data_IF_801969397363
#
_entry.id   IF_801969397363
#
_cell.length_a   1.000
_cell.length_b   1.000
_cell.length_c   1.000
_cell.angle_alpha   90.00
_cell.angle_beta   90.00
_cell.angle_gamma   90.00
#
_symmetry.space_group_name_H-M   'P 1'
#
loop_
_entity.id
_entity.type
_entity.pdbx_description
1 polymer ?
#
# COMPACT_ATOMS: atom_id res chain seq x y z
N UNK A 1 37.77 -11.40 -8.21
CA UNK A 1 36.96 -10.26 -7.09
C UNK A 1 34.97 -11.27 -7.34
N UNK A 2 34.99 -12.36 -6.56
CA UNK A 2 33.91 -13.08 -6.89
C UNK A 2 33.39 -12.34 -5.63
N UNK A 3 32.14 -11.69 -5.59
CA UNK A 3 31.35 -11.06 -4.49
C UNK A 3 30.20 -12.12 -4.61
N UNK A 4 29.87 -12.98 -3.08
CA UNK A 4 29.22 -13.26 -2.68
C UNK A 4 27.14 -12.45 -3.76
N UNK A 5 27.06 -13.64 -4.43
CA UNK A 5 25.36 -13.20 -5.01
C UNK A 5 24.19 -13.51 -4.11
N UNK A 6 24.40 -13.90 -3.00
CA UNK A 6 23.71 -13.83 -1.95
C UNK A 6 23.57 -12.76 -0.76
N UNK A 7 23.85 -11.88 -1.18
CA UNK A 7 23.44 -10.39 0.00
C UNK A 7 22.70 -9.73 -0.73
N UNK A 8 21.30 -9.41 -0.45
CA UNK A 8 20.19 -8.82 -0.64
C UNK A 8 20.59 -7.38 -0.38
N UNK A 9 20.35 -6.23 -1.29
CA UNK A 9 21.33 -4.52 -1.30
C UNK A 9 20.61 -4.24 0.09
N UNK A 10 21.08 -3.42 0.84
CA UNK A 10 20.61 -2.66 2.38
C UNK A 10 20.24 -1.58 1.29
N UNK A 11 19.07 -0.80 2.02
CA UNK A 11 19.04 0.83 1.24
C UNK A 11 20.40 1.57 1.40
N UNK A 12 20.93 1.31 2.63
CA UNK A 12 22.67 2.09 2.85
C UNK A 12 23.46 1.52 1.97
N UNK A 13 23.53 0.41 1.67
CA UNK A 13 24.79 -0.06 0.74
C UNK A 13 24.17 0.51 -0.99
N UNK A 14 22.74 0.64 -1.72
CA UNK A 14 22.11 0.97 -2.34
C UNK A 14 22.92 2.57 -2.59
N UNK A 15 22.32 3.51 -1.36
CA UNK A 15 23.03 4.91 -1.34
C UNK A 15 24.38 5.14 -1.82
N UNK A 16 25.29 4.04 -0.91
CA UNK A 16 26.72 4.02 -0.83
C UNK A 16 27.16 3.33 -1.92
N UNK A 17 26.72 2.79 -3.08
CA UNK A 17 27.08 2.47 -4.16
C UNK A 17 27.91 3.28 -5.37
N UNK A 18 27.45 4.65 -4.91
CA UNK A 18 28.61 5.37 -5.89
C UNK A 18 28.17 5.52 -7.38
N UNK A 19 26.76 5.21 -7.69
CA UNK A 19 25.80 4.91 -8.78
C UNK A 19 24.84 6.18 -8.51
N UNK A 20 24.93 6.79 -9.81
CA UNK A 20 24.17 7.98 -9.82
C UNK A 20 22.43 7.53 -9.70
N UNK A 21 21.64 8.38 -8.83
CA UNK A 21 19.88 8.20 -8.45
C UNK A 21 19.88 9.27 -8.61
N UNK A 22 18.92 8.55 -9.90
CA UNK A 22 17.51 9.80 -10.18
C UNK A 22 16.08 9.56 -9.48
N UNK A 23 16.32 10.67 -8.74
CA UNK A 23 15.17 10.69 -7.60
C UNK A 23 13.61 11.00 -8.61
N UNK A 24 12.71 9.89 -8.09
CA UNK A 24 11.57 10.31 -8.89
C UNK A 24 10.36 11.06 -7.86
N UNK A 25 9.54 11.41 -8.19
CA UNK A 25 8.31 12.13 -7.65
C UNK A 25 6.97 11.08 -7.52
N UNK A 26 7.27 9.80 -8.12
CA UNK A 26 6.29 8.93 -8.48
C UNK A 26 6.65 7.84 -6.87
N UNK A 27 5.20 7.59 -6.66
CA UNK A 27 5.34 6.74 -5.58
C UNK A 27 3.78 6.11 -5.55
N UNK A 28 3.44 5.27 -4.66
CA UNK A 28 2.45 4.24 -5.04
C UNK A 28 1.84 4.68 -3.29
N UNK A 29 0.61 3.41 -3.03
CA UNK A 29 0.03 2.79 -2.02
C UNK A 29 -0.01 1.43 -2.56
N UNK A 30 -0.16 0.94 -1.82
CA UNK A 30 -0.42 -1.29 -1.38
C UNK A 30 -1.68 -1.21 -1.56
N UNK A 31 -2.81 -2.24 -2.37
CA UNK A 31 -4.02 -2.41 -2.40
C UNK A 31 -4.06 -4.09 -2.04
N UNK A 32 -5.43 -4.55 -2.24
CA UNK A 32 -5.49 -5.61 -2.09
C UNK A 32 -4.85 -6.17 -3.54
N UNK A 33 -4.43 -7.32 -3.38
CA UNK A 33 -3.92 -7.82 -5.03
C UNK A 33 -3.59 -6.77 -5.97
N UNK A 34 -3.02 -5.63 -5.25
CA UNK A 34 -2.35 -4.61 -6.63
C UNK A 34 -1.50 -3.37 -5.73
N UNK A 35 -1.59 -2.48 -6.99
CA UNK A 35 -0.91 -1.47 -6.40
C UNK A 35 -1.34 -0.25 -6.93
N UNK A 36 -2.03 0.84 -6.21
CA UNK A 36 -1.86 2.20 -7.22
C UNK A 36 -0.47 2.44 -7.05
N UNK A 37 -0.19 3.77 -8.19
CA UNK A 37 0.70 4.50 -8.44
C UNK A 37 0.47 5.90 -8.88
N UNK A 38 0.73 7.02 -8.46
CA UNK A 38 0.65 8.49 -8.86
C UNK A 38 1.95 9.02 -9.53
N UNK A 39 2.24 9.16 -10.82
CA UNK A 39 2.91 9.84 -11.03
C UNK A 39 2.50 11.52 -11.48
N UNK A 40 3.67 12.60 -12.35
CA UNK A 40 3.34 13.81 -12.46
C UNK A 40 1.97 13.77 -13.48
N UNK A 41 1.88 13.04 -13.94
CA UNK A 41 0.83 13.31 -15.07
C UNK A 41 0.03 12.39 -15.16
N UNK A 42 0.19 11.24 -14.59
CA UNK A 42 -0.62 10.06 -14.86
C UNK A 42 -0.92 9.05 -12.97
N UNK A 43 -2.32 8.75 -12.77
CA UNK A 43 -2.60 7.85 -11.80
C UNK A 43 -2.91 6.39 -12.39
N UNK A 44 -2.38 5.44 -11.90
CA UNK A 44 -2.65 3.97 -12.11
C UNK A 44 -2.92 3.41 -10.97
N UNK A 45 -3.85 2.77 -11.12
CA UNK A 45 -4.16 1.14 -10.25
C UNK A 45 -4.25 -0.20 -10.93
N UNK A 46 -3.61 -0.74 -10.52
CA UNK A 46 -3.08 -2.03 -11.39
C UNK A 46 -3.70 -3.26 -10.38
N UNK A 47 -4.33 -4.37 -10.37
CA UNK A 47 -4.82 -5.70 -9.33
C UNK A 47 -4.63 -6.39 -10.43
N UNK A 48 -4.16 -7.56 -9.76
CA UNK A 48 -4.16 -9.26 -10.48
C UNK A 48 -5.00 -9.72 -9.93
N UNK A 49 -5.88 -9.87 -11.22
CA UNK A 49 -7.15 -11.31 -11.25
C UNK A 49 -6.63 -12.49 -10.57
N UNK A 50 -7.60 -13.38 -10.09
CA UNK A 50 -7.50 -14.85 -9.85
C UNK A 50 -6.92 -15.57 -11.23
N UNK A 51 -7.75 -15.30 -12.25
CA UNK A 51 -7.00 -15.99 -13.33
C UNK A 51 -4.88 -15.54 -13.57
N UNK A 52 -4.49 -14.67 -12.95
CA UNK A 52 -3.35 -13.90 -13.18
C UNK A 52 -3.30 -13.54 -14.36
N UNK A 53 -4.37 -12.37 -15.15
CA UNK A 53 -4.30 -10.76 -15.49
C UNK A 53 -4.20 -10.04 -14.57
N UNK A 54 -3.68 -9.00 -15.15
CA UNK A 54 -2.95 -7.64 -14.56
C UNK A 54 -4.54 -6.35 -15.01
N UNK A 55 -5.22 -6.59 -13.95
CA UNK A 55 -6.39 -5.38 -14.71
C UNK A 55 -5.61 -3.87 -14.54
N UNK A 56 -5.18 -2.78 -15.19
CA UNK A 56 -4.99 -1.71 -15.05
C UNK A 56 -5.96 -0.79 -15.31
N UNK A 57 -6.22 0.32 -14.57
CA UNK A 57 -7.22 1.30 -14.33
C UNK A 57 -6.18 2.80 -14.19
N UNK A 58 -6.74 3.44 -14.81
CA UNK A 58 -6.58 4.95 -15.47
C UNK A 58 -7.23 5.56 -14.56
N UNK A 59 -6.78 6.60 -13.35
CA UNK A 59 -7.68 6.94 -12.24
C UNK A 59 -7.56 8.53 -12.69
N UNK A 60 -8.50 9.55 -12.55
CA UNK A 60 -8.27 10.98 -12.35
C UNK A 60 -7.33 11.71 -11.35
N UNK A 61 -6.03 12.32 -11.98
CA UNK A 61 -5.32 12.99 -11.46
C UNK A 61 -6.29 13.96 -10.14
N UNK A 62 -5.54 13.60 -8.94
CA UNK A 62 -5.67 14.72 -7.97
C UNK A 62 -5.46 16.58 -8.55
N UNK A 63 -6.66 16.98 -8.43
CA UNK A 63 -6.72 18.57 -9.06
C UNK A 63 -5.51 19.58 -7.79
N UNK A 64 -4.52 20.11 -8.21
CA UNK A 64 -3.54 21.02 -7.58
C UNK A 64 -3.73 22.15 -7.53
N UNK A 65 -5.20 23.15 -7.97
CA UNK A 65 -4.82 24.23 -8.36
C UNK A 65 -5.30 25.31 -6.98
N UNK A 66 -5.64 24.76 -6.03
CA UNK A 66 -5.74 25.41 -4.42
C UNK A 66 -4.28 26.18 -3.82
N UNK A 67 -4.03 27.52 -3.84
CA UNK A 67 -3.34 28.35 -3.03
C UNK A 67 -2.51 27.77 -1.79
N UNK A 68 -3.59 27.00 -1.20
CA UNK A 68 -3.37 25.92 0.33
C UNK A 68 -2.14 25.13 -0.26
N UNK A 69 -1.90 24.56 -1.14
CA UNK A 69 -0.83 24.06 -1.74
C UNK A 69 0.36 23.91 -1.93
N UNK A 70 0.25 25.37 -2.04
CA UNK A 70 1.73 26.10 -2.06
C UNK A 70 2.65 26.38 -0.49
N UNK A 71 1.44 26.71 0.44
CA UNK A 71 2.04 27.54 1.41
C UNK A 71 2.60 26.17 2.73
N UNK A 72 3.98 26.54 3.11
CA UNK A 72 4.46 25.40 3.50
C UNK A 72 3.80 24.72 4.67
N UNK A 73 4.15 23.73 5.67
CA UNK A 73 3.13 22.93 6.36
C UNK A 73 1.85 22.92 6.28
N UNK A 74 1.04 23.95 5.99
CA UNK A 74 -0.68 23.75 5.33
C UNK A 74 -0.47 22.78 4.09
N UNK A 75 0.47 22.87 2.97
CA UNK A 75 0.91 21.72 1.74
C UNK A 75 0.75 20.74 1.95
N UNK A 76 1.22 20.36 3.06
CA UNK A 76 1.17 18.86 3.37
C UNK A 76 0.42 18.08 4.13
N UNK A 77 -1.03 19.07 4.57
CA UNK A 77 -1.99 18.56 5.04
C UNK A 77 -2.79 18.78 4.00
N UNK A 78 -2.96 19.42 2.80
CA UNK A 78 -3.58 19.27 1.75
C UNK A 78 -3.67 17.93 0.81
N UNK A 79 -2.28 17.76 0.65
CA UNK A 79 -1.60 16.83 0.06
C UNK A 79 -2.28 15.46 0.45
N UNK A 80 -1.98 15.10 2.03
CA UNK A 80 -2.42 13.89 3.11
C UNK A 80 -3.52 13.45 2.59
N UNK A 81 -4.82 14.87 2.59
CA UNK A 81 -6.28 14.61 2.62
C UNK A 81 -6.38 14.06 1.30
N UNK A 82 -6.01 14.56 0.44
CA UNK A 82 -6.34 14.35 -1.48
C UNK A 82 -5.72 12.79 -1.55
N UNK A 83 -4.15 12.57 -1.26
CA UNK A 83 -3.95 11.20 -1.22
C UNK A 83 -4.51 10.20 -0.10
N UNK A 84 -5.14 10.56 0.70
CA UNK A 84 -6.39 9.45 1.52
C UNK A 84 -7.65 9.32 1.03
N UNK A 85 -8.27 10.53 0.47
CA UNK A 85 -9.44 10.46 -0.51
C UNK A 85 -8.96 9.54 -1.74
N UNK A 86 -7.96 9.58 -2.69
CA UNK A 86 -7.64 8.69 -3.62
C UNK A 86 -7.47 6.60 -3.43
N UNK A 87 -6.51 7.17 -1.82
CA UNK A 87 -5.94 6.15 -1.54
C UNK A 87 -7.44 5.17 -1.28
N UNK A 88 -8.06 5.43 -0.69
CA UNK A 88 -9.36 5.00 -0.29
C UNK A 88 -10.19 4.47 -0.75
N UNK A 89 -10.49 5.57 -1.70
CA UNK A 89 -11.03 4.77 -3.66
C UNK A 89 -10.85 3.83 -4.30
N UNK A 90 -9.34 3.59 -4.03
CA UNK A 90 -8.78 2.81 -4.38
C UNK A 90 -8.93 1.28 -3.99
N UNK A 91 -8.41 1.37 -2.55
CA UNK A 91 -9.10 0.22 -2.04
C UNK A 91 -10.29 -0.14 -1.78
N UNK A 92 -11.67 0.45 -1.68
CA UNK A 92 -12.66 -0.10 -2.02
C UNK A 92 -12.86 -0.88 -3.73
N UNK A 93 -12.38 -0.33 -4.25
CA UNK A 93 -12.03 -0.62 -5.93
C UNK A 93 -11.48 -1.83 -5.73
N UNK A 94 -10.35 -2.37 -5.54
CA UNK A 94 -9.85 -3.25 -5.39
C UNK A 94 -10.14 -4.33 -4.51
N UNK A 95 -10.95 -3.91 -3.30
CA UNK A 95 -11.54 -5.13 -2.60
C UNK A 95 -12.61 -5.75 -3.12
N UNK A 96 -13.39 -4.79 -4.17
CA UNK A 96 -14.73 -5.08 -4.92
C UNK A 96 -14.26 -6.38 -6.01
N UNK A 97 -13.09 -6.05 -6.61
CA UNK A 97 -12.68 -6.77 -7.36
C UNK A 97 -11.80 -8.17 -6.96
N UNK A 98 -11.59 -8.14 -5.45
CA UNK A 98 -11.06 -9.24 -4.74
C UNK A 98 -12.51 -10.03 -3.96
N UNK A 99 -13.45 -9.16 -4.24
CA UNK A 99 -14.38 -9.96 -4.04
C UNK A 99 -15.00 -11.12 -5.23
N UNK A 100 -15.56 -10.17 -6.21
CA UNK A 100 -15.86 -10.72 -7.47
C UNK A 100 -14.95 -11.98 -7.97
N UNK A 101 -13.32 -12.00 -7.86
CA UNK A 101 -12.72 -13.19 -8.00
C UNK A 101 -12.91 -14.65 -6.85
N UNK A 102 -13.29 -14.07 -5.32
CA UNK A 102 -14.01 -15.17 -4.48
C UNK A 102 -15.39 -15.43 -5.05
N UNK A 103 -16.33 -14.87 -5.49
CA UNK A 103 -17.60 -15.25 -5.87
C UNK A 103 -17.38 -15.81 -7.04
N UNK A 104 -16.42 -16.13 -8.04
CA UNK A 104 -16.12 -16.82 -9.54
C UNK A 104 -15.49 -17.89 -9.06
N UNK A 105 -15.11 -18.20 -8.08
CA UNK A 105 -14.16 -19.44 -7.06
C UNK A 105 -15.10 -20.35 -6.67
N UNK A 106 -15.59 -21.65 -7.34
CA UNK A 106 -16.20 -22.40 -6.62
C UNK A 106 -15.68 -22.61 -5.25
N UNK A 107 -16.04 -22.60 -3.83
CA UNK A 107 -15.59 -23.22 -2.53
C UNK A 107 -16.23 -24.41 -2.77
N UNK A 108 -14.91 -25.54 -2.86
CA UNK A 108 -14.79 -26.87 -2.81
C UNK A 108 -14.83 -26.89 -1.35
N UNK A 109 -16.36 -27.50 -1.07
CA UNK A 109 -16.34 -28.52 -0.16
C UNK A 109 -16.29 -29.98 -0.18
N UNK A 110 -15.29 -30.14 1.44
CA UNK A 110 -14.75 -31.51 0.95
C UNK A 110 -15.80 -32.39 1.60
N UNK A 111 -16.69 -33.63 0.53
CA UNK A 111 -17.28 -34.15 1.26
C UNK A 111 -16.78 -35.12 1.42
N UNK A 112 -16.41 -36.24 2.06
CA UNK A 112 -15.52 -37.06 2.77
C UNK A 112 -16.44 -38.32 2.09
N UNK A 113 -15.35 -39.13 1.28
CA UNK A 113 -15.56 -40.37 1.17
C UNK A 113 -14.28 -40.91 0.25
N UNK A 114 -13.82 -41.40 1.30
CA UNK A 114 -12.82 -42.92 0.80
C UNK A 114 -12.64 -43.08 -0.45
N UNK A 115 -10.60 -42.93 -0.49
CA UNK A 115 -10.13 -43.42 -1.20
C UNK A 115 -10.43 -45.04 -1.85
N UNK A 116 -10.41 -45.34 -2.62
CA UNK A 116 -9.07 -46.51 -2.92
C UNK A 116 -8.23 -46.39 -4.07
N UNK A 117 -7.04 -46.47 -3.50
CA UNK A 117 -5.98 -47.02 -4.54
C UNK A 117 -6.18 -47.34 -5.82
N UNK A 118 -4.90 -46.73 -6.16
CA UNK A 118 -3.44 -47.50 -7.46
C UNK A 118 -4.11 -48.17 -8.55
N UNK A 119 -3.91 -47.99 -9.82
CA UNK A 119 -3.37 -48.52 -10.86
C UNK A 119 -2.23 -47.93 -12.24
N UNK A 120 -0.92 -48.01 -12.15
CA UNK A 120 -0.53 -47.69 -13.12
C UNK A 120 -0.59 -48.26 -14.43
N UNK A 121 -0.78 -47.83 -15.49
CA UNK A 121 -0.87 -48.29 -16.69
C UNK A 121 -0.11 -47.18 -17.77
N UNK A 122 0.87 -48.10 -18.42
CA UNK A 122 2.17 -47.27 -19.33
C UNK A 122 1.43 -47.25 -20.46
N UNK A 123 2.38 -46.44 -21.69
CA UNK A 123 2.67 -46.57 -22.73
C UNK A 123 1.17 -46.05 -23.74
N UNK A 124 1.34 -45.23 -24.80
CA UNK A 124 2.52 -44.85 -26.09
C UNK A 124 2.27 -43.87 -26.82
N UNK A 125 3.74 -42.86 -26.99
CA UNK A 125 3.86 -42.27 -28.13
C UNK A 125 3.50 -42.76 -29.61
N UNK A 126 2.73 -42.32 -30.33
CA UNK A 126 2.73 -42.54 -31.74
C UNK A 126 2.57 -41.07 -32.68
N UNK A 127 3.77 -40.40 -32.63
CA UNK A 127 3.50 -39.88 -34.16
C UNK A 127 3.37 -40.39 -35.72
N UNK A 128 2.52 -39.66 -36.48
CA UNK A 128 2.70 -39.63 -37.95
C UNK A 128 1.55 -39.40 -38.42
N UNK A 129 1.93 -38.45 -39.13
CA UNK A 129 0.61 -38.00 -40.73
C UNK A 129 1.00 -36.28 -41.03
N UNK A 130 1.53 -35.84 -42.04
CA UNK A 130 1.49 -34.90 -42.52
C UNK A 130 0.82 -35.15 -43.98
N UNK A 131 0.13 -34.44 -44.59
CA UNK A 131 -0.53 -34.46 -46.14
C UNK A 131 -0.62 -32.68 -45.90
N UNK A 132 -0.44 -32.37 -46.79
CA UNK A 132 -0.63 -30.79 -47.53
C UNK A 132 -1.74 -31.28 -48.63
N UNK A 133 -2.74 -30.19 -48.98
CA UNK A 133 -3.21 -29.70 -50.19
C UNK A 133 -3.80 -28.18 -50.60
N UNK A 134 -3.14 -27.39 -51.17
CA UNK A 134 -3.64 -26.56 -51.81
C UNK A 134 -5.08 -25.83 -52.13
N UNK A 135 -5.89 -25.05 -52.20
CA UNK A 135 -6.62 -24.06 -53.44
C UNK A 135 -6.88 -23.08 -52.72
N UNK A 136 -6.68 -21.82 -52.85
CA UNK A 136 -7.10 -20.48 -53.85
C UNK A 136 -8.86 -20.13 -53.53
N UNK A 137 -8.68 -18.97 -53.49
CA UNK A 137 -9.39 -17.67 -53.65
C UNK A 137 -10.93 -17.93 -53.87
N UNK A 138 -11.38 -16.83 -53.19
CA UNK A 138 -12.64 -15.53 -53.93
C UNK A 138 -13.77 -15.20 -52.90
N UNK A 139 -13.79 -14.09 -53.11
CA UNK A 139 -15.26 -13.08 -52.46
C UNK A 139 -16.46 -13.90 -52.49
N UNK A 140 -17.77 -13.55 -51.51
CA UNK A 140 -18.74 -12.69 -51.48
C UNK A 140 -19.80 -12.53 -50.35
N UNK A 141 -20.21 -12.02 -49.65
CA UNK A 141 -21.29 -12.21 -48.76
C UNK A 141 -22.41 -12.06 -49.60
N UNK A 142 -23.20 -12.45 -48.40
CA UNK A 142 -24.58 -11.67 -48.49
C UNK A 142 -25.85 -12.81 -48.06
N UNK A 143 -26.40 -12.90 -47.12
CA UNK A 143 -27.66 -12.78 -46.29
C UNK A 143 -28.48 -14.39 -46.45
N UNK A 144 -28.75 -14.39 -45.05
CA UNK A 144 -29.59 -14.92 -44.48
C UNK A 144 -31.17 -16.09 -45.28
N UNK A 145 -31.24 -17.03 -44.71
CA UNK A 145 -32.37 -17.91 -44.61
C UNK A 145 -32.78 -18.51 -43.37
N UNK A 146 -33.48 -18.50 -42.72
CA UNK A 146 -34.19 -19.39 -40.98
C UNK A 146 -34.30 -20.60 -41.28
N UNK A 147 -33.86 -21.48 -40.32
CA UNK A 147 -34.91 -22.66 -39.52
C UNK A 147 -34.52 -22.62 -38.15
N UNK A 148 -34.86 -22.51 -37.44
CA UNK A 148 -35.56 -22.92 -36.25
C UNK A 148 -35.21 -24.28 -35.99
N UNK A 149 -35.38 -24.31 -34.63
CA UNK A 149 -35.29 -25.32 -33.55
C UNK A 149 -34.05 -26.19 -32.66
N UNK A 150 -34.48 -25.14 -32.05
CA UNK A 150 -33.54 -25.77 -29.83
C UNK A 150 -32.91 -25.72 -29.53
N UNK A 151 -32.10 -24.66 -29.18
CA UNK A 151 -30.73 -24.76 -27.94
C UNK A 151 -31.56 -23.84 -26.70
N UNK A 152 -31.98 -24.41 -25.87
CA UNK A 152 -32.88 -23.53 -24.75
C UNK A 152 -31.15 -22.41 -24.20
N UNK A 153 -31.61 -21.50 -24.07
CA UNK A 153 -30.30 -20.46 -23.10
C UNK A 153 -31.07 -20.11 -22.05
N UNK A 154 -30.39 -21.31 -21.15
CA UNK A 154 -30.56 -21.21 -19.58
C UNK A 154 -29.93 -19.97 -19.73
N UNK A 155 -30.45 -18.96 -19.66
CA UNK A 155 -29.82 -17.40 -18.64
C UNK A 155 -29.38 -18.20 -17.02
N UNK A 156 -28.15 -18.06 -16.74
CA UNK A 156 -28.10 -18.48 -15.77
C UNK A 156 -27.39 -16.76 -15.15
N UNK A 157 -29.16 -16.60 -14.04
CA UNK A 157 -28.93 -15.61 -13.60
C UNK A 157 -27.49 -15.10 -12.54
N UNK A 158 -26.57 -14.86 -13.03
CA UNK A 158 -25.33 -14.70 -12.14
C UNK A 158 -26.03 -13.47 -11.26
N UNK A 159 -26.18 -14.14 -9.86
CA UNK A 159 -26.42 -13.17 -8.63
C UNK A 159 -25.04 -12.45 -8.60
N UNK A 160 -25.27 -11.22 -8.14
CA UNK A 160 -24.82 -9.94 -8.32
C UNK A 160 -24.31 -10.42 -6.34
N UNK A 161 -23.22 -9.99 -6.39
CA UNK A 161 -22.60 -10.43 -5.12
C UNK A 161 -23.86 -9.13 -3.76
N UNK A 162 -23.89 -9.40 -2.87
CA UNK A 162 -24.93 -8.98 -1.79
C UNK A 162 -24.08 -7.43 -1.18
N UNK A 163 -24.37 -6.53 -2.12
CA UNK A 163 -23.77 -5.03 -1.75
C UNK A 163 -24.32 -4.59 -0.33
N UNK A 164 -23.89 -4.47 0.16
CA UNK A 164 -23.79 -4.07 2.03
C UNK A 164 -25.29 -3.18 2.25
N UNK A 165 -26.07 -3.37 2.89
CA UNK A 165 -27.19 -2.17 3.31
C UNK A 165 -25.89 -1.29 3.88
N UNK A 166 -26.76 0.62 3.28
CA UNK A 166 -26.31 1.42 3.86
C UNK A 166 -26.14 1.23 5.16
N UNK A 167 -27.16 1.18 5.84
CA UNK A 167 -27.09 0.65 7.13
C UNK A 167 -26.27 0.12 8.02
N UNK A 168 -25.55 -1.26 8.03
CA UNK A 168 -24.56 -1.85 7.97
C UNK A 168 -23.05 -1.21 7.65
N UNK A 169 -23.15 -0.73 6.60
CA UNK A 169 -21.41 -0.08 6.30
C UNK A 169 -21.13 1.44 7.69
N UNK A 170 -22.60 1.87 7.75
CA UNK A 170 -22.85 3.07 8.41
C UNK A 170 -21.92 2.39 9.93
N UNK A 171 -22.58 1.06 9.76
CA UNK A 171 -22.49 0.64 11.60
C UNK A 171 -21.01 0.15 12.15
N UNK A 172 -20.45 -0.58 10.80
CA UNK A 172 -19.13 -0.95 10.63
C UNK A 172 -18.03 0.09 10.78
N UNK A 173 -18.17 1.17 10.14
CA UNK A 173 -17.68 2.57 10.00
C UNK A 173 -17.62 3.01 11.39
N UNK A 174 -18.49 3.22 11.96
CA UNK A 174 -18.37 3.79 13.54
C UNK A 174 -17.99 3.01 14.69
N UNK A 175 -18.25 1.52 14.71
CA UNK A 175 -17.35 0.95 15.95
C UNK A 175 -15.98 0.90 15.20
N UNK A 176 -15.55 0.53 13.57
CA UNK A 176 -14.14 1.23 13.49
C UNK A 176 -13.93 2.08 14.21
N UNK A 177 -14.09 3.27 13.92
CA UNK A 177 -13.91 4.92 14.77
C UNK A 177 -14.22 4.76 15.76
N UNK A 178 -14.73 3.90 16.64
CA UNK A 178 -14.91 3.94 18.18
C UNK A 178 -13.87 2.85 18.55
N UNK A 179 -13.33 1.89 17.73
CA UNK A 179 -12.13 1.05 18.63
C UNK A 179 -11.14 1.95 17.96
N UNK A 180 -10.46 2.71 16.95
CA UNK A 180 -9.53 3.48 16.87
C UNK A 180 -9.40 4.41 17.92
N UNK A 181 -10.43 5.29 18.13
CA UNK A 181 -10.52 6.25 19.45
C UNK A 181 -9.71 5.59 20.79
N UNK A 182 -10.85 3.94 21.05
CA UNK A 182 -10.51 3.73 21.83
C UNK A 182 -9.09 2.94 22.18
N UNK A 183 -8.59 2.25 20.82
CA UNK A 183 -7.17 2.14 21.11
C UNK A 183 -6.07 2.99 20.77
N UNK A 184 -6.14 4.26 20.58
CA UNK A 184 -4.69 5.02 19.83
C UNK A 184 -5.14 6.56 20.87
N UNK A 185 -6.39 6.52 21.24
CA UNK A 185 -6.71 8.15 22.25
C UNK A 185 -7.01 7.58 24.01
N UNK A 186 -7.62 6.78 23.68
CA UNK A 186 -8.13 6.62 25.31
C UNK A 186 -7.28 5.55 26.37
N UNK A 187 -6.82 4.38 25.63
CA UNK A 187 -5.99 3.16 26.09
C UNK A 187 -4.52 3.76 26.39
N UNK A 188 -4.00 4.57 25.64
CA UNK A 188 -2.44 5.27 26.30
C UNK A 188 -2.38 6.33 27.21
N UNK A 189 -3.86 6.86 27.75
CA UNK A 189 -3.85 7.63 28.64
C UNK A 189 -4.36 6.63 29.59
N UNK A 190 -5.33 5.48 29.84
CA UNK A 190 -5.73 4.44 30.79
C UNK A 190 -4.09 3.63 31.15
N UNK A 191 -3.03 3.40 30.51
CA UNK A 191 -2.24 2.79 30.67
C UNK A 191 -1.27 3.54 31.22
N UNK A 192 -1.00 4.77 30.86
CA UNK A 192 -0.29 5.66 31.59
C UNK A 192 -0.74 6.22 33.04
N UNK A 193 -1.85 6.20 33.22
CA UNK A 193 -2.45 6.31 34.30
C UNK A 193 -2.35 5.67 35.62
N UNK A 194 -2.33 4.26 34.98
CA UNK A 194 -2.21 2.90 35.52
C UNK A 194 -0.86 2.82 36.41
N UNK A 195 -0.03 3.17 35.51
CA UNK A 195 1.70 2.92 35.79
C UNK A 195 2.31 4.23 36.36
N UNK A 196 1.99 5.33 35.82
CA UNK A 196 2.64 7.07 36.34
C UNK A 196 1.47 7.38 37.49
N UNK A 197 0.37 6.90 38.18
CA UNK A 197 -0.77 7.42 38.88
C UNK A 197 -1.71 8.19 38.09
N UNK A 198 -3.01 8.82 38.94
CA UNK A 198 -3.25 9.94 38.26
C UNK A 198 -3.01 11.08 37.68
N UNK A 199 -3.51 11.68 36.92
CA UNK A 199 -2.82 12.83 36.13
C UNK A 199 -3.28 13.97 37.46
N UNK A 200 -3.78 13.94 37.82
CA UNK A 200 -4.30 14.74 39.08
C UNK A 200 -2.99 15.03 40.21
N UNK A 201 -2.43 13.97 40.44
CA UNK A 201 -0.96 13.65 41.38
C UNK A 201 0.30 14.49 40.85
N UNK A 202 0.38 14.84 39.32
CA UNK A 202 1.47 14.93 38.90
C UNK A 202 1.53 16.77 38.39
N UNK A 203 0.65 17.80 38.80
CA UNK A 203 0.14 18.74 38.12
C UNK A 203 1.37 20.02 38.35
N UNK A 204 3.03 19.49 38.77
CA UNK A 204 4.16 20.09 38.82
C UNK A 204 4.51 20.46 37.77
N UNK A 205 4.81 21.54 36.66
CA UNK A 205 5.06 22.12 35.90
C UNK A 205 6.52 20.69 35.14
N UNK A 206 7.12 20.33 35.96
CA UNK A 206 8.26 19.10 35.57
C UNK A 206 7.64 18.44 35.33
N UNK A 207 7.15 17.59 35.95
CA UNK A 207 6.18 16.03 36.26
C UNK A 207 5.22 15.98 35.32
N UNK A 208 4.70 17.27 34.31
CA UNK A 208 3.50 17.48 33.60
C UNK A 208 4.25 17.11 32.35
N UNK A 209 5.34 17.56 31.68
CA UNK A 209 6.37 17.27 30.70
C UNK A 209 6.64 15.64 30.47
N UNK A 210 7.29 14.91 31.78
CA UNK A 210 7.75 13.69 31.80
C UNK A 210 6.36 13.06 31.37
N UNK A 211 5.44 13.05 31.77
CA UNK A 211 4.63 12.38 32.18
C UNK A 211 3.86 12.80 30.72
N UNK A 212 3.63 13.24 30.03
CA UNK A 212 3.78 13.37 28.55
C UNK A 212 4.45 13.05 27.74
N UNK A 213 5.84 13.07 27.81
CA UNK A 213 6.70 11.85 27.48
C UNK A 213 6.48 10.27 27.39
N UNK A 214 6.42 9.97 28.71
CA UNK A 214 5.82 8.57 28.70
C UNK A 214 4.80 8.28 27.83
N UNK A 215 3.49 9.18 28.49
CA UNK A 215 2.39 8.48 27.94
C UNK A 215 2.52 8.45 25.68
N UNK A 216 3.54 9.51 25.56
CA UNK A 216 3.66 9.70 24.03
C UNK A 216 4.80 8.15 23.36
N UNK A 217 5.44 7.24 24.10
CA UNK A 217 6.05 6.86 24.37
C UNK A 217 5.04 5.20 24.52
N UNK A 218 3.93 4.98 25.23
CA UNK A 218 3.44 4.16 25.12
C UNK A 218 2.26 4.07 23.76
N UNK A 219 2.07 5.82 23.16
CA UNK A 219 1.80 5.45 22.36
C UNK A 219 2.33 4.59 20.52
N UNK A 220 3.93 4.91 21.13
CA UNK A 220 4.56 4.69 19.99
C UNK A 220 4.37 2.86 20.33
N UNK A 221 4.09 2.31 21.53
CA UNK A 221 4.47 0.99 21.72
C UNK A 221 3.22 0.37 21.35
N UNK A 222 2.32 0.97 21.44
CA UNK A 222 0.82 0.75 20.95
C UNK A 222 0.55 0.27 19.53
N UNK A 223 1.27 1.31 19.28
CA UNK A 223 1.34 1.08 17.25
C UNK A 223 2.05 0.23 16.81
N UNK A 224 3.15 0.24 17.14
CA UNK A 224 4.36 -0.92 16.59
C UNK A 224 3.85 -2.52 17.29
N UNK A 225 3.08 -2.38 18.47
CA UNK A 225 2.29 -3.54 18.37
C UNK A 225 1.41 -3.99 17.72
N UNK A 226 0.24 -2.74 17.59
CA UNK A 226 -0.53 -2.87 16.34
C UNK A 226 -0.33 -3.66 15.13
N UNK A 227 0.71 -2.80 14.53
CA UNK A 227 1.59 -3.06 13.22
C UNK A 227 1.94 -4.58 13.66
N UNK A 228 2.68 -4.82 14.54
CA UNK A 228 3.27 -6.22 14.35
C UNK A 228 2.05 -7.05 14.62
N UNK A 229 1.25 -7.15 14.86
CA UNK A 229 0.07 -7.84 15.32
C UNK A 229 -0.52 -8.17 13.99
N UNK A 230 -1.32 -7.20 13.43
CA UNK A 230 -1.93 -7.33 11.70
C UNK A 230 -0.90 -7.53 11.39
N UNK A 231 0.32 -7.24 10.80
CA UNK A 231 1.15 -8.50 9.85
C UNK A 231 1.04 -10.23 10.11
N UNK A 232 1.11 -10.50 11.40
CA UNK A 232 0.35 -12.00 11.48
C UNK A 232 -1.04 -12.50 10.28
N UNK A 233 -1.59 -11.25 10.09
CA UNK A 233 -2.63 -11.62 9.32
C UNK A 233 -2.32 -11.82 7.94
N UNK A 234 -2.81 -13.19 6.67
CA UNK A 234 -2.49 -13.55 5.89
C UNK A 234 -2.38 -12.75 4.77
N UNK A 235 -3.46 -11.77 5.01
CA UNK A 235 -4.39 -10.73 3.78
C UNK A 235 -3.13 -9.46 3.44
N UNK A 236 -2.86 -9.41 5.23
CA UNK A 236 -2.00 -8.24 5.65
C UNK A 236 -0.94 -8.41 5.11
N UNK A 237 -0.60 -9.54 5.07
CA UNK A 237 0.95 -9.98 4.61
C UNK A 237 1.51 -9.76 2.74
N UNK A 238 0.22 -10.13 1.86
CA UNK A 238 -0.15 -10.17 1.08
C UNK A 238 0.36 -8.47 0.43
N UNK A 239 -0.63 -7.49 1.51
CA UNK A 239 -0.85 -6.00 1.03
C UNK A 239 0.90 -5.45 1.34
N UNK A 240 1.69 -6.57 2.64
CA UNK A 240 2.72 -6.24 2.53
C UNK A 240 4.49 -6.48 1.63
N UNK A 241 3.29 -7.40 0.96
CA UNK A 241 4.28 -7.47 -0.06
C UNK A 241 4.45 -6.94 -1.86
N UNK A 242 3.09 -6.35 -1.21
CA UNK A 242 3.07 -5.44 -2.58
C UNK A 242 3.54 -3.93 -2.44
N UNK A 243 4.09 -3.45 -1.05
CA UNK A 243 4.53 -2.29 -0.86
C UNK A 243 6.04 -2.56 -1.05
N UNK A 244 6.18 -3.94 -0.28
CA UNK A 244 7.48 -4.22 -0.92
C UNK A 244 8.33 -4.10 -2.36
N UNK A 245 7.11 -4.83 -3.18
CA UNK A 245 7.25 -4.37 -4.57
C UNK A 245 7.34 -3.23 -5.01
N UNK A 246 6.14 -2.33 -4.52
CA UNK A 246 6.60 -0.85 -5.17
C UNK A 246 7.76 -0.09 -4.86
N UNK A 247 8.59 -0.27 -3.50
CA UNK A 247 9.82 0.59 -3.10
C UNK A 247 10.85 -0.08 -4.21
N UNK A 248 11.07 -1.86 -4.62
CA UNK A 248 12.10 -2.40 -5.64
C UNK A 248 11.91 -1.53 -7.12
N UNK A 249 10.79 -1.77 -7.58
CA UNK A 249 9.92 -1.02 -8.74
C UNK A 249 10.88 0.12 -9.36
N UNK A 250 10.45 0.99 -7.79
CA UNK A 250 10.57 2.44 -7.53
C UNK A 250 12.08 2.64 -8.21
N UNK A 251 13.05 1.98 -6.87
CA UNK A 251 14.20 1.82 -6.56
C UNK A 251 15.01 1.51 -8.21
N UNK A 252 14.45 0.18 -8.83
CA UNK A 252 14.95 -0.25 -9.83
C UNK A 252 15.05 0.75 -10.93
N UNK A 253 13.88 1.89 -11.47
CA UNK A 253 13.72 3.02 -11.83
C UNK A 253 14.64 4.23 -11.69
N UNK A 254 14.91 4.38 -10.04
CA UNK A 254 16.01 5.70 -9.68
C UNK A 254 16.99 5.42 -10.09
N UNK A 255 17.26 4.09 -10.29
CA UNK A 255 19.17 3.80 -10.91
C UNK A 255 19.72 3.64 -12.63
N UNK A 256 17.93 3.55 -13.02
CA UNK A 256 18.05 3.43 -14.75
C UNK A 256 18.31 2.51 -15.08
N UNK A 257 18.02 1.20 -14.50
CA UNK A 257 18.01 -0.46 -14.89
C UNK A 257 16.63 -0.83 -15.57
N UNK A 258 17.01 -1.75 -16.47
CA UNK A 258 15.60 -1.95 -16.80
C UNK A 258 14.42 -2.81 -16.24
N UNK A 259 12.97 -1.95 -16.24
CA UNK A 259 12.18 -2.43 -15.67
C UNK A 259 11.74 -3.57 -15.77
N UNK A 260 12.08 -4.77 -15.09
CA UNK A 260 11.95 -6.21 -15.02
C UNK A 260 11.84 -6.94 -13.34
N UNK A 261 11.30 -7.91 -13.47
CA UNK A 261 10.65 -8.26 -11.88
C UNK A 261 11.95 -8.90 -11.15
N UNK A 262 13.41 -9.18 -12.38
CA UNK A 262 14.17 -9.82 -12.32
C UNK A 262 15.48 -8.77 -11.31
N UNK A 263 15.02 -7.65 -12.31
CA UNK A 263 16.28 -6.21 -12.01
C UNK A 263 16.01 -5.80 -10.50
N UNK A 264 14.39 -5.84 -10.30
CA UNK A 264 13.47 -5.12 -9.39
C UNK A 264 13.73 -5.86 -7.76
N UNK A 265 13.39 -7.32 -8.51
CA UNK A 265 14.03 -8.20 -7.33
C UNK A 265 15.17 -8.33 -6.12
N UNK A 266 16.39 -7.38 -6.97
CA UNK A 266 17.66 -6.96 -6.35
C UNK A 266 18.01 -6.16 -5.65
N UNK A 267 16.84 -5.06 -5.66
CA UNK A 267 16.64 -4.03 -4.60
C UNK A 267 16.30 -4.13 -3.54
N UNK A 268 16.75 -3.27 -2.37
CA UNK A 268 15.87 -3.12 -1.04
C UNK A 268 14.64 -2.95 -0.86
N UNK A 269 13.75 -3.28 -0.18
CA UNK A 269 12.33 -3.28 -0.04
C UNK A 269 12.08 -2.11 0.63
N UNK A 270 13.09 -1.56 1.53
CA UNK A 270 13.60 0.04 2.32
C UNK A 270 13.84 1.21 1.72
N UNK A 271 12.61 2.10 1.76
CA UNK A 271 12.81 3.14 1.30
C UNK A 271 12.74 4.71 2.05
N UNK A 272 13.14 5.66 1.94
CA UNK A 272 12.68 6.28 3.21
C UNK A 272 11.68 7.76 2.65
N UNK A 273 11.14 7.67 1.64
CA UNK A 273 10.27 8.27 1.47
C UNK A 273 8.85 7.81 1.16
N UNK A 274 8.64 6.81 2.06
CA UNK A 274 7.38 5.65 2.37
C UNK A 274 6.41 6.59 3.03
N UNK A 275 4.67 6.50 2.70
CA UNK A 275 4.34 6.46 3.65
C UNK A 275 4.38 5.93 5.08
N UNK A 276 4.62 4.70 5.31
CA UNK A 276 4.92 4.35 6.53
C UNK A 276 5.33 4.92 7.54
N UNK A 277 6.91 5.81 7.07
CA UNK A 277 7.65 6.52 7.50
C UNK A 277 7.00 7.64 7.67
N UNK A 278 6.22 8.58 6.71
CA UNK A 278 5.46 9.66 7.04
C UNK A 278 4.73 9.17 8.66
N UNK A 279 3.87 8.07 8.54
CA UNK A 279 3.39 7.99 9.77
C UNK A 279 4.13 7.70 11.67
N UNK A 280 5.16 7.33 11.18
CA UNK A 280 5.78 7.07 12.52
C UNK A 280 6.51 8.81 12.50
N UNK A 281 7.05 9.29 11.37
CA UNK A 281 7.16 10.96 11.83
C UNK A 281 6.21 11.64 12.10
N UNK A 282 5.09 11.38 12.22
CA UNK A 282 3.79 11.87 12.71
C UNK A 282 3.61 11.48 13.90
N UNK A 283 3.63 10.84 14.65
CA UNK A 283 3.50 10.46 15.95
C UNK A 283 4.59 10.74 16.99
N UNK A 284 5.78 10.61 16.22
CA UNK A 284 7.21 11.49 16.93
C UNK A 284 6.48 13.15 17.28
N UNK A 285 6.42 13.83 16.01
CA UNK A 285 6.20 14.81 15.76
C UNK A 285 4.86 15.59 16.82
N UNK A 286 3.81 14.23 16.87
CA UNK A 286 2.78 14.35 17.61
C UNK A 286 3.21 14.51 19.19
N UNK A 287 4.25 13.06 19.18
CA UNK A 287 4.32 13.16 20.91
C UNK A 287 5.13 14.83 21.43
N UNK A 288 6.13 15.11 20.52
CA UNK A 288 6.89 16.67 20.60
C UNK A 288 5.85 17.76 20.67
N UNK A 289 4.87 17.84 20.09
CA UNK A 289 4.06 18.67 20.09
C UNK A 289 2.96 18.87 21.46
N UNK A 290 2.75 17.13 21.84
CA UNK A 290 1.60 17.60 22.71
C UNK A 290 2.33 17.30 24.12
N UNK A 291 3.86 16.95 24.03
CA UNK A 291 4.56 17.50 25.22
C UNK A 291 4.67 18.49 25.82
N UNK A 292 4.48 19.76 25.22
CA UNK A 292 4.86 21.04 25.27
C UNK A 292 3.34 21.64 25.54
N UNK A 293 1.86 21.52 25.32
CA UNK A 293 0.42 21.72 25.01
C UNK A 293 0.16 21.69 26.49
N UNK A 294 0.74 20.93 27.31
CA UNK A 294 0.34 20.60 28.27
C UNK A 294 -1.51 20.19 28.79
N UNK A 295 -1.95 20.49 29.58
CA UNK A 295 -3.19 19.62 30.48
C UNK A 295 -4.68 20.31 30.72
N UNK A 296 -5.70 20.50 30.12
CA UNK A 296 -6.63 21.87 30.39
C UNK A 296 -8.01 21.16 30.59
N UNK A 297 -7.93 19.74 30.76
CA UNK A 297 -9.03 18.36 31.15
C UNK A 297 -9.43 17.75 29.29
N UNK A 298 -10.53 16.91 29.76
CA UNK A 298 -10.46 15.82 28.27
C UNK A 298 -11.08 16.63 27.17
N UNK A 299 -12.08 17.02 27.26
CA UNK A 299 -12.78 17.59 26.43
C UNK A 299 -12.07 18.66 25.63
N UNK A 300 -11.03 19.76 26.28
CA UNK A 300 -10.10 20.73 25.81
C UNK A 300 -9.39 20.31 25.44
N UNK A 301 -8.63 18.96 25.70
CA UNK A 301 -7.38 18.48 25.19
C UNK A 301 -8.07 17.57 23.72
N UNK A 302 -8.86 17.05 23.82
CA UNK A 302 -9.16 16.59 22.66
C UNK A 302 -9.55 17.56 21.40
N UNK A 303 -10.37 18.69 21.59
CA UNK A 303 -10.15 19.79 20.67
C UNK A 303 -8.95 20.24 20.09
N UNK A 304 -8.15 20.19 21.42
CA UNK A 304 -6.77 21.26 20.62
C UNK A 304 -5.78 19.78 20.51
N UNK A 305 -6.33 18.83 20.24
CA UNK A 305 -5.34 17.73 19.71
C UNK A 305 -6.04 17.57 18.00
N UNK A 306 -7.57 18.08 18.09
CA UNK A 306 -7.78 18.24 16.28
C UNK A 306 -7.41 19.53 15.65
N UNK A 307 -7.50 20.15 16.81
CA UNK A 307 -6.83 21.38 15.58
C UNK A 307 -5.09 21.89 15.71
N UNK A 308 -4.82 20.90 16.40
CA UNK A 308 -3.28 20.66 15.99
C UNK A 308 -2.39 19.64 15.41
N UNK A 309 -3.92 18.75 14.61
CA UNK A 309 -3.60 17.47 13.58
C UNK A 309 -3.38 18.03 12.20
N UNK A 310 -3.90 19.05 11.68
CA UNK A 310 -3.17 19.93 10.31
C UNK A 310 -1.39 20.51 10.73
N UNK A 311 -1.60 21.24 11.73
CA UNK A 311 -0.08 21.44 12.06
C UNK A 311 0.80 20.35 12.02
N UNK A 312 1.27 19.35 12.81
CA UNK A 312 1.43 18.29 12.87
C UNK A 312 1.47 17.65 11.60
N UNK A 313 0.63 17.03 11.01
CA UNK A 313 0.96 16.55 9.58
C UNK A 313 1.45 17.38 8.61
N UNK A 314 1.41 18.92 8.74
CA UNK A 314 2.36 19.37 7.99
C UNK A 314 3.67 19.56 8.56
N UNK A 315 3.85 19.95 9.24
CA UNK A 315 5.30 19.70 9.87
C UNK A 315 5.73 18.04 9.81
N UNK A 316 5.26 17.22 10.01
CA UNK A 316 5.87 15.72 9.60
C UNK A 316 5.89 15.31 7.86
N UNK A 317 5.25 16.50 7.10
CA UNK A 317 5.58 16.22 5.79
C UNK A 317 6.71 17.28 5.50
N UNK A 318 6.89 18.23 5.77
CA UNK A 318 8.34 18.97 5.71
C UNK A 318 9.38 18.00 6.10
N UNK A 319 9.29 17.76 7.09
CA UNK A 319 10.46 16.49 7.35
C UNK A 319 10.16 15.64 6.71
N UNK A 320 10.18 14.87 5.95
CA UNK A 320 9.55 13.95 4.80
C UNK A 320 10.52 14.54 3.74
N UNK A 321 9.59 15.33 3.01
CA UNK A 321 10.63 15.95 2.42
C UNK A 321 12.29 16.33 2.21
N UNK A 322 12.33 17.03 3.74
CA UNK A 322 13.67 17.44 3.80
C UNK A 322 14.59 16.30 3.81
N UNK A 323 14.04 15.12 4.58
CA UNK A 323 14.71 13.85 4.73
C UNK A 323 14.73 12.88 2.90
N UNK A 324 14.23 13.59 2.14
CA UNK A 324 14.07 12.53 1.02
C UNK A 324 15.00 13.99 -0.28
N UNK A 325 14.86 15.15 -0.12
CA UNK A 325 16.09 15.50 -0.20
C UNK A 325 18.01 15.84 0.15
N UNK A 326 18.02 15.17 1.37
CA UNK A 326 18.83 15.27 2.45
C UNK A 326 19.60 13.95 2.28
N UNK A 327 18.85 12.96 1.98
CA UNK A 327 19.14 11.53 2.28
C UNK A 327 20.76 10.61 2.41
N UNK A 328 21.56 11.53 1.75
CA UNK A 328 23.12 10.98 2.15
C UNK A 328 23.68 11.44 3.23
N UNK A 329 23.30 12.74 3.78
CA UNK A 329 23.12 13.29 5.18
C UNK A 329 23.03 12.90 6.04
N UNK A 330 24.09 12.79 7.35
CA UNK A 330 23.85 12.41 8.75
C UNK A 330 23.03 12.08 9.42
N UNK A 331 22.32 13.74 9.33
CA UNK A 331 21.01 13.90 9.97
C UNK A 331 20.15 13.46 9.28
N UNK A 332 19.79 13.52 8.25
CA UNK A 332 18.74 12.77 7.20
C UNK A 332 18.46 11.27 7.78
N UNK A 333 20.08 10.62 7.87
CA UNK A 333 19.54 8.77 7.77
C UNK A 333 19.04 9.11 9.52
N UNK A 334 19.80 10.14 10.84
CA UNK A 334 18.93 9.68 11.49
C UNK A 334 17.74 9.72 11.80
N UNK A 335 16.93 11.03 11.05
CA UNK A 335 15.63 10.93 10.86
C UNK A 335 15.16 10.33 9.82
N UNK A 336 15.35 9.62 9.27
CA UNK A 336 15.11 8.32 8.17
C UNK A 336 14.57 7.03 8.87
N UNK A 337 15.72 6.92 10.31
CA UNK A 337 15.94 5.55 10.76
C UNK A 337 14.66 5.12 11.42
N UNK A 338 13.96 5.52 11.83
CA UNK A 338 12.73 4.88 12.66
C UNK A 338 11.66 4.49 12.01
N UNK A 339 11.71 5.76 10.88
CA UNK A 339 10.28 4.98 9.47
C UNK A 339 11.28 3.40 8.46
N UNK A 340 12.69 3.35 8.30
CA UNK A 340 12.89 2.39 7.89
C UNK A 340 12.86 1.43 8.70
N UNK A 341 13.09 1.65 9.81
CA UNK A 341 12.73 0.64 11.44
C UNK A 341 11.56 -0.42 11.14
N UNK A 342 10.59 0.53 11.09
CA UNK A 342 9.00 0.19 10.78
C UNK A 342 8.44 -0.54 9.47
N UNK A 343 9.42 -0.41 8.39
CA UNK A 343 9.33 -0.86 7.23
C UNK A 343 9.58 -2.86 7.30
N UNK A 344 10.72 -2.58 8.46
CA UNK A 344 10.61 -4.29 9.01
C UNK A 344 9.06 -4.30 9.48
N UNK A 345 8.45 -4.30 9.49
CA UNK A 345 6.72 -4.59 9.77
C UNK A 345 6.31 -4.42 8.86
N UNK A 346 5.93 -3.33 7.93
CA UNK A 346 5.02 -2.94 7.27
C UNK A 346 5.78 -3.01 5.39
N UNK A 347 6.69 -4.17 5.67
CA UNK A 347 7.17 -4.17 3.91
C UNK A 347 7.53 -5.58 4.51
N UNK A 348 7.34 -6.89 3.51
CA UNK A 348 7.28 -8.20 3.04
C UNK A 348 8.32 -8.50 1.36
N UNK A 349 8.97 -9.41 1.64
CA UNK A 349 10.00 -10.16 0.07
C UNK A 349 8.90 -10.05 -0.60
N UNK A 350 8.44 -9.90 -1.75
CA UNK A 350 7.45 -9.71 -2.84
C UNK A 350 7.85 -11.12 -3.57
N UNK A 351 6.72 -11.97 -4.26
CA UNK A 351 7.36 -12.84 -5.26
C UNK A 351 7.39 -12.23 -6.80
N UNK A 352 7.53 -13.18 -7.86
CA UNK A 352 7.94 -12.27 -9.33
C UNK A 352 6.49 -12.08 -9.74
N UNK A 353 5.75 -12.34 -9.70
CA UNK A 353 4.04 -12.00 -10.01
C UNK A 353 4.03 -10.98 -9.53
N UNK A 354 3.75 -10.42 -8.05
CA UNK A 354 3.58 -9.22 -7.54
C UNK A 354 4.94 -7.81 -7.88
N UNK A 355 5.99 -8.17 -8.29
CA UNK A 355 7.04 -7.45 -8.83
C UNK A 355 6.35 -7.07 -10.32
N UNK A 356 5.94 -7.71 -11.30
CA UNK A 356 5.08 -7.96 -12.47
C UNK A 356 4.06 -6.64 -12.37
N UNK A 357 3.27 -6.67 -11.08
CA UNK A 357 2.25 -6.16 -10.81
C UNK A 357 2.70 -4.25 -10.67
N UNK A 358 3.91 -4.28 -9.51
CA UNK A 358 4.49 -3.25 -9.53
C UNK A 358 5.21 -2.80 -10.72
N UNK A 359 5.57 -2.93 -11.45
CA UNK A 359 6.31 -2.68 -12.54
C UNK A 359 5.29 -2.49 -13.53
N UNK A 360 4.10 -3.49 -13.76
CA UNK A 360 3.15 -2.68 -14.74
C UNK A 360 2.37 -1.25 -14.36
N UNK A 361 2.44 -1.23 -13.05
CA UNK A 361 1.55 -0.06 -12.36
C UNK A 361 2.80 1.17 -12.53
N UNK A 362 4.06 1.17 -12.31
CA UNK A 362 4.74 2.06 -12.84
C UNK A 362 5.13 2.55 -13.86
N UNK A 363 4.71 1.62 -14.81
CA UNK A 363 4.60 1.84 -16.57
C UNK A 363 4.06 2.65 -16.83
N UNK A 364 2.85 2.17 -16.37
CA UNK A 364 1.50 3.33 -16.49
C UNK A 364 1.37 5.03 -16.20
N UNK A 365 2.30 5.22 -14.83
CA UNK A 365 2.23 6.67 -14.78
C UNK A 365 3.82 7.64 -15.51
N UNK A 366 4.72 6.70 -15.59
CA UNK A 366 5.87 7.62 -16.14
C UNK A 366 5.16 8.27 -17.06
N UNK A 367 5.96 9.72 -16.91
CA UNK A 367 6.13 10.51 -17.69
C UNK A 367 6.53 10.65 -19.25
N UNK A 368 5.68 11.47 -20.10
CA UNK A 368 6.16 11.69 -21.68
C UNK A 368 7.55 12.55 -21.59
N UNK A 369 7.62 13.35 -20.68
CA UNK A 369 8.40 14.00 -20.68
C UNK A 369 9.30 13.44 -19.45
N UNK A 370 10.46 12.47 -19.49
CA UNK A 370 11.32 11.79 -18.60
C UNK A 370 11.86 13.20 -17.16
N UNK A 371 12.02 14.29 -17.24
CA UNK A 371 12.02 15.21 -16.19
C UNK A 371 11.39 15.80 -15.75
N UNK A 372 9.82 15.41 -16.17
CA UNK A 372 8.77 16.04 -15.24
C UNK A 372 8.68 15.19 -14.11
N UNK A 373 9.36 14.09 -13.76
CA UNK A 373 8.58 13.45 -12.37
C UNK A 373 10.15 13.33 -11.57
N UNK A 374 11.07 14.50 -11.81
CA UNK A 374 12.52 14.72 -10.88
C UNK A 374 12.23 15.02 -10.09
N UNK A 375 12.20 14.57 -8.50
CA UNK A 375 12.34 14.81 -7.14
C UNK A 375 13.21 16.64 -7.07
N UNK A 376 12.24 17.66 -6.99
CA UNK A 376 12.81 18.48 -6.52
C UNK A 376 12.57 19.45 -5.15
#
# INVERSE_FOLDING_TARGET
MNGDKTKKATYTSELNSGRPVRRTKIGGQALIEGLLMMGPERVAMCCRRADGRIETKMLPLPKTDDVWAKLPIVRGSVRLFRQLKMGMRAIFKSAEYFEEDQAETPKEHPDNSETPAVEATEVEVSEAGVETTDIDTTETEATEIETSGLVKESTEKSAKPATMSSLQLGLTVALSMAIAVGLFILLPNLVAGLILGPRSAQQVWGMSFLYNLFEGLIRIIILLSYLGLTSLLPDLRRVWMYHGAEHKAIACYEHGDELTAEAAATYSRFHPRCGTSFLIQLIIISVLVFAVVGWYGMWLNLLIRLLLLPLIAGLSYELLLWVGRHSISLPARIFAAPGLLTQRLTTREPDREILEVAITALRAVLPDDPDADLWQ
#
